data_IF_812336006838
#
_entry.id   IF_812336006838
#
_cell.length_a   1.000
_cell.length_b   1.000
_cell.length_c   1.000
_cell.angle_alpha   90.00
_cell.angle_beta   90.00
_cell.angle_gamma   90.00
#
_symmetry.space_group_name_H-M   'P 1'
#
loop_
_entity.id
_entity.type
_entity.pdbx_description
1 polymer ?
#
# COMPACT_ATOMS: atom_id res chain seq x y z
N UNK A 1 19.47 32.72 -9.86
CA UNK A 1 18.21 32.31 -9.68
C UNK A 1 17.25 31.41 -10.79
N UNK A 2 17.25 29.78 -10.30
CA UNK A 2 16.21 28.89 -10.93
C UNK A 2 15.22 29.27 -10.93
N UNK A 3 14.21 29.39 -12.02
CA UNK A 3 13.29 30.12 -12.18
C UNK A 3 12.69 28.93 -11.89
N UNK A 4 11.79 28.32 -10.63
CA UNK A 4 10.98 27.60 -9.87
C UNK A 4 9.53 27.11 -11.11
N UNK A 5 9.88 25.95 -11.60
CA UNK A 5 9.44 25.51 -12.55
C UNK A 5 7.55 24.61 -11.92
N UNK A 6 6.58 25.87 -12.28
CA UNK A 6 5.35 25.70 -12.12
C UNK A 6 5.02 24.28 -12.56
N UNK A 7 3.29 23.84 -11.43
CA UNK A 7 3.27 22.79 -11.75
C UNK A 7 2.47 22.66 -13.38
N UNK A 8 3.15 21.88 -14.22
CA UNK A 8 1.78 21.72 -15.91
C UNK A 8 0.76 20.74 -15.64
N UNK A 9 0.38 20.03 -14.80
CA UNK A 9 -0.46 19.63 -14.40
C UNK A 9 -1.80 20.78 -13.99
N UNK A 10 -3.23 20.29 -14.07
CA UNK A 10 -4.35 20.89 -14.27
C UNK A 10 -4.60 20.56 -12.87
N UNK A 11 -5.04 21.35 -11.43
CA UNK A 11 -5.65 21.39 -10.68
C UNK A 11 -7.07 21.27 -10.84
N UNK A 12 -7.74 20.54 -10.25
CA UNK A 12 -9.21 20.12 -10.33
C UNK A 12 -9.92 20.77 -8.84
N UNK A 13 -8.70 21.01 -7.91
CA UNK A 13 -10.03 21.74 -6.65
C UNK A 13 -9.03 21.06 -5.66
N UNK A 14 -9.27 21.75 -4.48
CA UNK A 14 -9.55 21.12 -2.85
C UNK A 14 -10.53 20.80 -2.78
N UNK A 15 -10.64 19.49 -2.33
CA UNK A 15 -11.67 18.64 -1.27
C UNK A 15 -11.03 17.45 -0.14
N UNK A 16 -12.28 18.23 0.57
CA UNK A 16 -11.59 17.01 1.93
C UNK A 16 -11.70 15.73 1.58
N UNK A 17 -11.35 14.67 1.81
CA UNK A 17 -11.37 13.52 1.86
C UNK A 17 -12.07 12.66 2.64
N UNK A 18 -13.03 11.70 1.47
CA UNK A 18 -14.22 11.49 2.16
C UNK A 18 -15.64 12.04 1.54
N UNK A 19 -15.74 13.36 0.95
CA UNK A 19 -16.57 13.96 0.29
C UNK A 19 -17.10 13.45 -0.63
N UNK A 20 -18.68 13.67 -0.50
CA UNK A 20 -18.73 13.45 -2.28
C UNK A 20 -17.98 14.19 -3.28
N UNK A 21 -17.64 15.79 -3.18
CA UNK A 21 -16.88 16.27 -4.29
C UNK A 21 -15.73 15.32 -4.34
N UNK A 22 -14.96 15.04 -3.74
CA UNK A 22 -13.65 14.33 -3.29
C UNK A 22 -13.61 13.30 -4.03
N UNK A 23 -14.54 12.25 -4.05
CA UNK A 23 -15.62 11.30 -5.16
C UNK A 23 -15.34 11.26 -5.81
N UNK A 24 -15.86 12.67 -6.34
CA UNK A 24 -16.72 13.28 -7.87
C UNK A 24 -15.18 13.18 -8.32
N UNK A 25 -14.47 14.40 -8.25
CA UNK A 25 -12.84 14.39 -8.25
C UNK A 25 -12.39 12.81 -8.95
N UNK A 26 -12.27 11.61 -8.16
CA UNK A 26 -11.96 10.77 -8.24
C UNK A 26 -12.30 9.38 -8.90
N UNK A 27 -13.61 9.80 -9.55
CA UNK A 27 -14.68 8.85 -10.19
C UNK A 27 -14.29 8.83 -11.48
N UNK A 28 -14.42 7.65 -12.45
CA UNK A 28 -14.62 7.18 -13.37
C UNK A 28 -13.19 6.49 -13.80
N UNK A 29 -12.94 6.64 -14.95
CA UNK A 29 -12.40 5.55 -15.62
C UNK A 29 -10.97 6.50 -15.85
N UNK A 30 -10.01 6.75 -14.08
CA UNK A 30 -8.99 7.54 -14.18
C UNK A 30 -8.39 6.69 -12.99
N UNK A 31 -7.33 6.95 -13.11
CA UNK A 31 -6.07 6.09 -11.92
C UNK A 31 -5.58 7.01 -10.68
N UNK A 32 -5.69 7.25 -9.83
CA UNK A 32 -5.25 7.89 -8.93
C UNK A 32 -3.93 7.29 -8.76
N UNK A 33 -2.50 8.71 -7.79
CA UNK A 33 -1.64 8.25 -7.26
C UNK A 33 -1.80 6.86 -6.43
N UNK A 34 -2.53 6.68 -5.73
CA UNK A 34 -2.99 5.50 -4.91
C UNK A 34 -2.89 4.24 -5.17
N UNK A 35 -3.89 4.39 -6.05
CA UNK A 35 -4.11 3.27 -6.86
C UNK A 35 -3.03 2.46 -7.80
N UNK A 36 -2.24 3.01 -7.75
CA UNK A 36 -0.98 2.64 -9.28
C UNK A 36 -0.34 1.58 -8.68
N UNK A 37 -0.13 1.27 -7.32
CA UNK A 37 0.83 0.55 -7.00
C UNK A 37 0.42 -0.87 -6.75
N UNK A 38 -1.54 -0.98 -6.54
CA UNK A 38 -2.66 -1.60 -7.04
C UNK A 38 -2.21 -2.46 -8.38
N UNK A 39 -2.14 -1.63 -9.39
CA UNK A 39 -2.24 -1.90 -10.80
C UNK A 39 -0.84 -3.06 -10.95
N UNK A 40 0.09 -2.24 -10.49
CA UNK A 40 1.13 -2.79 -10.67
C UNK A 40 2.05 -4.03 -9.46
N UNK A 41 0.93 -4.30 -8.70
CA UNK A 41 1.21 -5.73 -8.15
C UNK A 41 1.86 -5.27 -6.82
N UNK A 42 1.92 -3.97 -6.11
CA UNK A 42 2.83 -3.44 -5.27
C UNK A 42 2.37 -3.11 -3.98
N UNK A 43 0.95 -2.58 -4.16
CA UNK A 43 -0.08 -2.55 -2.94
C UNK A 43 -0.34 -3.40 -1.76
N UNK A 44 0.43 -3.09 -0.45
CA UNK A 44 -0.19 -4.00 0.24
C UNK A 44 -1.62 -3.88 0.83
N UNK A 45 -2.57 -2.98 0.15
CA UNK A 45 -3.63 -2.38 0.63
C UNK A 45 -4.99 -3.25 -0.11
N UNK A 46 -4.59 -2.86 -1.65
CA UNK A 46 -5.90 -3.66 -2.70
C UNK A 46 -5.01 -4.13 -3.73
N UNK A 47 -5.41 -5.30 -4.74
CA UNK A 47 -5.45 -6.04 -5.83
C UNK A 47 -5.74 -4.96 -6.84
N UNK A 48 -5.13 -5.17 -7.94
CA UNK A 48 -5.48 -4.88 -8.95
C UNK A 48 -6.78 -5.35 -10.28
N UNK A 49 -7.43 -7.03 -9.55
CA UNK A 49 -8.40 -7.38 -9.41
C UNK A 49 -9.23 -6.99 -8.51
N UNK A 50 -8.86 -6.34 -7.38
CA UNK A 50 -10.50 -5.80 -6.62
C UNK A 50 -10.69 -4.21 -7.06
N UNK A 51 -9.68 -3.39 -7.44
CA UNK A 51 -9.44 -2.33 -8.30
C UNK A 51 -10.21 -2.25 -9.57
N UNK A 52 -10.37 -3.63 -10.12
CA UNK A 52 -10.60 -3.39 -11.47
C UNK A 52 -12.16 -3.70 -11.54
N UNK A 53 -12.59 -4.53 -10.29
CA UNK A 53 -14.06 -4.51 -10.05
C UNK A 53 -14.67 -3.15 -9.56
N UNK A 54 -14.14 -2.38 -8.68
CA UNK A 54 -14.46 -0.93 -8.23
C UNK A 54 -14.32 0.10 -9.40
N UNK A 55 -13.86 -0.15 -10.57
CA UNK A 55 -14.00 0.72 -11.50
C UNK A 55 -14.93 0.20 -12.46
N UNK A 56 -15.15 -1.00 -12.68
CA UNK A 56 -15.93 -1.25 -13.73
C UNK A 56 -17.72 -1.44 -12.80
N UNK A 57 -17.87 -1.19 -11.67
CA UNK A 57 -19.15 -1.06 -11.35
C UNK A 57 -19.70 -2.21 -10.35
N UNK A 58 -18.59 -3.23 -10.23
CA UNK A 58 -19.03 -4.41 -9.71
C UNK A 58 -18.96 -4.05 -8.24
N UNK A 59 -19.81 -5.41 -7.49
CA UNK A 59 -19.51 -5.45 -6.24
C UNK A 59 -17.54 -5.89 -5.46
N UNK A 60 -17.66 -5.01 -4.65
CA UNK A 60 -16.55 -5.36 -3.74
C UNK A 60 -16.62 -5.58 -2.21
N UNK A 61 -15.56 -6.10 -1.56
CA UNK A 61 -15.90 -6.44 -0.31
C UNK A 61 -15.78 -4.58 0.47
N UNK A 62 -16.81 -4.56 1.16
CA UNK A 62 -16.91 -3.13 2.34
C UNK A 62 -15.69 -2.24 2.61
N UNK A 63 -15.29 -1.64 2.44
CA UNK A 63 -14.29 -0.50 2.93
C UNK A 63 -14.87 -0.35 4.76
N UNK A 64 -13.68 -0.55 4.97
CA UNK A 64 -13.40 -0.31 6.33
C UNK A 64 -12.53 1.03 7.40
N UNK A 65 -12.66 1.74 6.95
CA UNK A 65 -11.08 2.64 7.82
C UNK A 65 -10.88 2.11 9.25
N UNK A 66 -9.48 1.65 9.18
CA UNK A 66 -8.64 1.06 10.36
C UNK A 66 -8.71 2.33 10.95
N UNK A 67 -8.42 1.84 12.51
CA UNK A 67 -7.47 2.78 13.30
C UNK A 67 -6.20 3.85 12.95
N UNK A 68 -5.40 2.32 12.22
CA UNK A 68 -3.95 3.32 11.93
C UNK A 68 -4.24 4.30 10.91
N UNK A 69 -5.19 4.23 9.90
CA UNK A 69 -5.79 5.12 8.44
C UNK A 69 -6.12 6.59 9.25
N UNK A 70 -7.11 6.25 10.78
CA UNK A 70 -7.53 7.64 11.43
C UNK A 70 -6.82 8.40 12.08
N UNK A 71 -5.51 7.57 12.77
CA UNK A 71 -4.46 8.44 13.64
C UNK A 71 -3.43 8.41 11.86
N UNK A 72 -3.09 8.10 10.87
CA UNK A 72 -2.45 8.56 10.33
C UNK A 72 -2.66 10.42 9.54
N UNK A 73 -4.34 10.09 9.33
CA UNK A 73 -4.78 11.28 9.16
C UNK A 73 -4.78 12.03 10.13
N UNK A 74 -4.86 12.50 11.24
CA UNK A 74 -4.59 13.40 12.56
C UNK A 74 -3.34 14.14 12.29
N UNK A 75 -2.48 13.09 12.30
CA UNK A 75 -0.73 13.09 12.56
C UNK A 75 0.10 13.75 11.46
N UNK A 76 -0.97 13.68 10.24
CA UNK A 76 -0.39 14.38 8.93
C UNK A 76 -0.17 15.94 8.87
N UNK A 77 -0.96 16.49 9.91
CA UNK A 77 -0.36 18.01 9.92
C UNK A 77 1.01 17.97 10.74
N UNK A 78 0.55 17.55 11.79
CA UNK A 78 2.36 17.73 12.80
C UNK A 78 3.44 17.01 12.06
N UNK A 79 3.33 16.05 11.53
CA UNK A 79 4.65 15.63 10.64
C UNK A 79 5.01 16.99 9.62
N UNK A 80 3.88 17.38 8.69
CA UNK A 80 4.28 18.38 8.01
C UNK A 80 4.16 18.92 9.06
N UNK A 81 4.52 19.63 9.96
CA UNK A 81 4.77 20.93 10.88
C UNK A 81 6.09 20.64 11.01
N UNK A 82 6.66 19.56 11.71
CA UNK A 82 7.82 18.98 11.44
C UNK A 82 8.92 18.70 10.51
N UNK A 83 8.22 18.59 9.30
CA UNK A 83 8.95 19.02 8.05
C UNK A 83 9.12 20.00 7.39
N UNK A 84 8.22 21.24 7.85
CA UNK A 84 8.73 22.78 7.44
C UNK A 84 9.55 23.10 8.65
N UNK A 85 10.07 22.58 9.91
CA UNK A 85 10.92 23.08 10.67
C UNK A 85 12.29 22.65 10.03
N UNK A 86 12.31 21.83 9.98
CA UNK A 86 13.57 21.32 9.16
C UNK A 86 13.93 21.68 7.87
N UNK A 87 12.77 22.43 7.09
CA UNK A 87 13.07 23.01 5.63
C UNK A 87 12.57 24.13 5.45
N UNK A 88 13.12 25.50 6.28
CA UNK A 88 12.45 26.42 5.96
C UNK A 88 12.63 27.78 5.09
N UNK A 89 13.45 27.09 3.79
CA UNK A 89 13.54 27.60 3.01
C UNK A 89 12.92 27.92 1.85
N UNK A 90 11.33 27.47 1.74
CA UNK A 90 10.55 27.48 1.66
C UNK A 90 8.80 27.20 2.26
N UNK A 91 8.06 27.91 1.99
CA UNK A 91 6.72 27.60 2.62
C UNK A 91 6.26 26.11 2.15
N UNK A 92 5.63 25.50 3.55
CA UNK A 92 5.48 24.29 3.04
C UNK A 92 3.47 24.47 2.55
N UNK A 93 3.17 24.16 1.39
CA UNK A 93 1.67 24.68 0.80
C UNK A 93 1.03 23.12 0.98
N UNK A 94 -0.16 23.55 1.73
CA UNK A 94 -1.32 22.30 1.20
C UNK A 94 -1.91 22.65 -0.25
N UNK A 95 -2.17 21.54 -0.92
CA UNK A 95 -2.82 21.28 -2.53
C UNK A 95 -3.97 20.42 -3.04
N UNK A 96 -4.18 20.50 -3.97
CA UNK A 96 -5.56 20.11 -4.18
C UNK A 96 -5.15 18.30 -5.14
N UNK A 97 -6.63 17.86 -5.65
CA UNK A 97 -6.40 17.00 -6.90
C UNK A 97 -6.15 17.71 -7.51
N UNK A 98 -5.08 16.93 -8.99
CA UNK A 98 -4.64 17.71 -9.54
C UNK A 98 -4.83 16.49 -11.00
N UNK A 99 -4.85 17.18 -12.29
CA UNK A 99 -4.70 16.10 -13.54
C UNK A 99 -3.84 16.20 -14.03
N UNK A 100 -3.15 15.11 -15.17
CA UNK A 100 -2.15 16.03 -16.06
C UNK A 100 -3.06 16.58 -16.75
N UNK A 101 -1.79 17.24 -17.66
CA UNK A 101 -2.20 18.34 -18.74
C UNK A 101 -2.84 17.86 -20.40
N UNK A 102 -2.60 16.52 -20.25
CA UNK A 102 -2.54 15.45 -21.90
C UNK A 102 -3.79 14.64 -21.51
N UNK A 103 -3.47 13.69 -19.80
CA UNK A 103 -3.88 12.15 -19.64
C UNK A 103 -4.66 12.66 -18.65
N UNK A 104 -6.40 12.79 -19.01
CA UNK A 104 -7.33 13.30 -18.28
C UNK A 104 -7.59 12.05 -17.28
N UNK A 105 -7.19 10.84 -17.54
CA UNK A 105 -7.28 9.75 -16.73
C UNK A 105 -6.38 9.26 -15.87
N UNK A 106 -5.07 10.17 -15.78
CA UNK A 106 -4.23 10.29 -14.88
C UNK A 106 -4.14 11.23 -13.60
N UNK A 107 -4.58 11.01 -12.17
CA UNK A 107 -4.80 12.19 -11.39
C UNK A 107 -3.98 11.09 -9.87
N UNK A 108 -3.55 12.58 -9.52
CA UNK A 108 -2.79 13.04 -8.13
C UNK A 108 -3.92 13.98 -7.24
N UNK A 109 -3.27 13.02 -6.02
CA UNK A 109 -3.45 14.83 -4.53
C UNK A 109 -2.07 14.50 -3.68
N UNK A 110 -1.13 15.08 -4.08
CA UNK A 110 0.07 15.22 -2.80
C UNK A 110 -0.31 15.64 -1.66
N UNK A 111 0.57 15.32 -0.46
CA UNK A 111 -0.65 16.11 0.46
C UNK A 111 0.01 17.02 0.46
N UNK A 112 1.34 17.81 0.44
CA UNK A 112 1.80 19.48 0.39
C UNK A 112 2.72 19.33 -0.99
N UNK A 113 3.18 20.85 -1.34
CA UNK A 113 4.08 21.27 -2.07
C UNK A 113 5.15 22.08 -1.29
N UNK A 114 6.27 21.94 -1.53
CA UNK A 114 7.70 22.61 -1.40
C UNK A 114 8.47 22.89 -1.68
N UNK A 115 8.29 24.50 -2.54
CA UNK A 115 8.78 25.05 -3.68
C UNK A 115 7.95 24.69 -4.67
N UNK A 116 8.72 24.07 -5.93
CA UNK A 116 8.53 23.25 -6.84
C UNK A 116 9.18 22.07 -6.57
N UNK A 117 8.31 21.32 -5.29
CA UNK A 117 9.05 19.68 -4.90
C UNK A 117 7.64 19.32 -4.27
N UNK A 118 7.60 18.27 -4.60
CA UNK A 118 6.12 16.88 -3.85
C UNK A 118 6.99 16.61 -2.59
N UNK A 119 5.96 17.30 -1.44
CA UNK A 119 6.32 16.38 0.08
C UNK A 119 4.72 15.26 0.08
N UNK A 120 4.87 14.23 0.38
CA UNK A 120 3.98 13.19 0.96
C UNK A 120 4.63 13.20 2.18
N UNK A 121 3.45 12.80 2.70
CA UNK A 121 3.39 12.53 4.69
C UNK A 121 2.99 11.30 4.66
N UNK A 122 3.50 10.41 5.73
CA UNK A 122 3.17 9.27 5.79
C UNK A 122 3.07 8.79 7.34
N UNK A 123 2.56 7.49 8.29
CA UNK A 123 2.72 7.23 9.33
C UNK A 123 3.15 5.85 9.06
N UNK A 124 3.77 5.73 10.38
CA UNK A 124 4.22 3.98 10.22
C UNK A 124 4.03 3.28 12.21
N UNK A 125 3.54 2.08 11.92
CA UNK A 125 3.61 1.32 13.34
C UNK A 125 4.71 0.72 13.40
N UNK A 126 5.65 0.39 12.49
CA UNK A 126 6.94 0.01 12.71
C UNK A 126 7.61 0.21 11.54
N UNK A 127 9.27 -0.44 11.98
CA UNK A 127 10.12 0.07 10.92
C UNK A 127 10.84 -0.56 9.43
N UNK A 128 10.13 -1.87 9.98
CA UNK A 128 10.56 -3.23 9.16
C UNK A 128 11.29 -3.28 7.94
N UNK A 129 10.21 -1.91 7.13
CA UNK A 129 10.63 -1.59 5.62
C UNK A 129 11.29 -0.46 5.51
N UNK A 130 11.53 0.07 6.70
CA UNK A 130 12.18 2.13 6.30
C UNK A 130 13.33 1.85 6.54
N UNK A 131 14.43 2.36 5.65
CA UNK A 131 15.84 1.81 5.95
C UNK A 131 16.09 3.63 6.94
N UNK A 132 17.68 3.62 7.74
CA UNK A 132 17.88 4.94 7.83
C UNK A 132 17.33 5.93 7.44
N UNK A 133 16.92 7.20 7.48
CA UNK A 133 16.40 8.50 7.11
C UNK A 133 17.68 8.98 6.09
N UNK A 134 17.21 9.18 5.39
CA UNK A 134 18.28 9.55 3.86
C UNK A 134 18.73 8.55 2.80
N UNK A 135 18.48 7.23 3.08
CA UNK A 135 18.66 6.36 2.27
C UNK A 135 17.48 6.41 1.43
N UNK A 136 17.60 5.18 0.27
CA UNK A 136 16.56 5.05 -0.56
C UNK A 136 15.48 3.72 -0.04
N UNK A 137 15.97 3.68 0.62
CA UNK A 137 15.19 2.06 1.36
C UNK A 137 13.77 2.60 2.47
N UNK A 138 12.47 2.25 1.23
CA UNK A 138 10.97 2.42 1.91
C UNK A 138 10.45 1.89 1.47
N UNK A 139 9.13 1.31 1.60
CA UNK A 139 8.33 0.43 0.93
C UNK A 139 7.76 1.43 -0.79
N UNK A 140 8.03 0.14 -1.73
CA UNK A 140 8.35 0.77 -2.92
C UNK A 140 6.57 1.24 -3.32
N UNK A 141 5.46 1.08 -2.76
CA UNK A 141 4.52 1.30 -3.08
C UNK A 141 4.22 2.76 -3.21
N UNK A 142 4.99 3.01 -2.39
CA UNK A 142 5.57 4.71 -1.66
C UNK A 142 6.27 5.43 -3.11
N UNK A 143 7.07 4.53 -3.68
CA UNK A 143 7.89 5.14 -4.65
C UNK A 143 6.87 5.06 -5.87
N UNK A 144 5.80 4.61 -6.46
CA UNK A 144 4.99 4.55 -7.06
C UNK A 144 4.46 5.36 -7.22
N UNK A 145 3.79 5.62 -5.87
CA UNK A 145 2.95 6.90 -5.33
C UNK A 145 3.54 8.00 -6.21
N UNK A 146 4.31 8.50 -5.47
CA UNK A 146 5.23 9.64 -5.64
C UNK A 146 5.61 9.78 -7.19
N UNK A 147 6.04 9.20 -7.58
CA UNK A 147 6.72 8.72 -9.37
C UNK A 147 5.26 9.29 -9.82
N UNK A 148 3.91 8.60 -9.45
CA UNK A 148 3.03 9.08 -10.64
C UNK A 148 2.25 10.82 -9.92
N UNK A 149 2.66 10.86 -8.58
CA UNK A 149 2.44 12.39 -8.65
C UNK A 149 3.75 13.52 -9.17
N UNK A 150 4.68 12.81 -9.58
CA UNK A 150 5.28 13.98 -9.79
C UNK A 150 5.36 13.89 -11.42
N UNK A 151 4.86 13.04 -12.13
CA UNK A 151 4.58 12.77 -13.59
C UNK A 151 3.02 13.66 -13.35
N UNK A 152 2.15 13.18 -13.12
CA UNK A 152 0.96 13.98 -13.15
C UNK A 152 1.14 15.33 -12.78
N UNK A 153 1.86 15.99 -11.99
CA UNK A 153 2.20 17.54 -11.94
C UNK A 153 2.97 18.12 -12.93
N UNK A 154 3.70 17.56 -13.58
CA UNK A 154 5.19 17.91 -14.22
C UNK A 154 6.14 18.51 -12.87
N UNK A 155 6.04 18.10 -12.13
CA UNK A 155 7.22 18.28 -11.22
C UNK A 155 8.05 17.73 -11.15
N UNK A 156 9.60 17.36 -11.74
CA UNK A 156 10.41 16.83 -11.66
C UNK A 156 11.46 16.78 -10.82
N UNK A 157 11.53 17.76 -10.18
CA UNK A 157 12.38 17.66 -9.12
C UNK A 157 12.38 16.55 -8.20
N UNK A 158 13.50 16.35 -6.94
CA UNK A 158 12.97 15.92 -6.31
C UNK A 158 12.10 15.46 -5.25
N UNK A 159 11.16 14.71 -5.24
CA UNK A 159 10.28 15.00 -3.94
C UNK A 159 11.01 14.27 -2.91
N UNK A 160 9.94 14.99 -1.41
CA UNK A 160 10.23 14.45 -0.38
C UNK A 160 8.97 13.58 0.03
N UNK A 161 9.49 12.20 1.00
CA UNK A 161 8.74 11.48 1.90
C UNK A 161 9.19 11.49 3.08
N UNK A 162 7.88 12.31 3.68
CA UNK A 162 8.16 12.36 5.14
C UNK A 162 8.03 11.70 6.45
N UNK A 163 8.00 10.76 6.85
CA UNK A 163 7.62 9.77 7.58
C UNK A 163 7.62 9.71 9.71
N UNK A 164 6.27 9.45 10.33
CA UNK A 164 6.93 8.98 11.56
C UNK A 164 6.31 8.14 11.95
N UNK A 165 7.40 7.16 12.36
CA UNK A 165 7.46 5.77 12.49
C UNK A 165 7.17 5.92 14.20
N UNK A 166 6.08 5.01 14.74
CA UNK A 166 5.44 5.55 16.13
C UNK A 166 6.43 4.88 17.01
N UNK A 167 6.68 5.31 18.00
CA UNK A 167 6.27 6.58 18.79
C UNK A 167 6.72 7.95 18.03
N UNK A 168 8.23 8.14 17.82
CA UNK A 168 8.50 9.51 18.05
C UNK A 168 9.78 9.16 16.79
N UNK A 169 9.54 8.47 15.80
CA UNK A 169 11.08 8.20 15.24
C UNK A 169 10.60 8.32 13.79
N UNK A 170 10.87 10.15 12.99
CA UNK A 170 10.87 10.67 12.53
C UNK A 170 11.93 10.55 11.59
N UNK A 171 11.37 10.52 9.90
CA UNK A 171 12.85 9.79 8.90
C UNK A 171 12.03 10.80 7.47
N UNK A 172 13.31 11.40 6.71
CA UNK A 172 12.89 11.69 5.63
C UNK A 172 13.43 10.67 4.94
N UNK A 173 13.11 10.64 3.60
CA UNK A 173 13.74 10.02 1.84
C UNK A 173 13.18 10.96 0.86
N UNK A 174 14.68 11.21 -0.52
CA UNK A 174 14.36 12.10 -1.24
C UNK A 174 13.90 10.83 -2.40
N UNK A 175 12.91 11.03 -3.22
CA UNK A 175 12.60 10.07 -4.03
C UNK A 175 12.56 11.60 -5.43
N UNK A 176 13.97 10.41 -6.01
CA UNK A 176 14.21 10.94 -7.49
C UNK A 176 13.16 10.94 -8.58
N UNK A 177 12.46 12.02 -9.41
CA UNK A 177 11.92 11.43 -10.56
C UNK A 177 12.68 10.07 -11.71
N UNK A 178 12.02 9.56 -12.12
CA UNK A 178 12.74 8.52 -13.12
C UNK A 178 11.75 8.33 -14.22
N UNK A 179 11.79 8.86 -15.32
CA UNK A 179 11.28 8.80 -16.60
C UNK A 179 10.48 7.33 -17.28
N UNK A 180 11.59 6.52 -16.81
CA UNK A 180 11.35 5.01 -17.29
C UNK A 180 10.47 4.67 -16.16
N UNK A 181 10.89 4.77 -14.98
CA UNK A 181 10.08 4.12 -13.94
C UNK A 181 8.09 4.87 -14.28
N UNK A 182 8.09 6.58 -14.41
CA UNK A 182 6.98 6.79 -15.19
C UNK A 182 6.10 6.84 -16.07
N UNK A 183 6.84 6.04 -17.22
CA UNK A 183 6.40 5.36 -18.48
C UNK A 183 6.12 4.03 -18.12
N UNK A 184 6.97 2.91 -17.64
CA UNK A 184 6.12 1.82 -17.23
C UNK A 184 4.98 1.66 -16.37
N UNK A 185 4.50 2.98 -15.25
CA UNK A 185 3.74 2.74 -14.47
C UNK A 185 2.54 3.78 -15.42
N UNK A 186 2.21 4.87 -15.94
CA UNK A 186 1.78 4.98 -17.59
C UNK A 186 1.25 3.92 -18.38
N UNK A 187 2.33 3.23 -18.41
CA UNK A 187 1.68 2.02 -19.89
C UNK A 187 0.54 1.06 -18.79
N UNK A 188 1.16 0.56 -17.35
CA UNK A 188 0.57 -0.22 -16.92
C UNK A 188 -1.28 0.19 -16.86
N UNK A 189 -1.24 1.51 -16.22
CA UNK A 189 -2.63 2.18 -15.86
C UNK A 189 -3.18 2.11 -17.43
N UNK A 190 -2.77 2.24 -18.46
CA UNK A 190 -3.78 2.55 -20.18
C UNK A 190 -3.93 1.27 -20.12
N UNK A 191 -3.27 0.11 -20.14
CA UNK A 191 -3.76 -1.62 -20.03
C UNK A 191 -4.87 -1.98 -19.10
N UNK A 192 -4.31 -1.33 -18.00
CA UNK A 192 -5.59 -1.49 -16.80
C UNK A 192 -6.98 -0.78 -17.20
N UNK A 193 -6.74 0.30 -17.58
CA UNK A 193 -8.19 1.09 -17.99
C UNK A 193 -8.78 0.78 -19.63
N UNK A 194 -7.89 -0.06 -20.18
CA UNK A 194 -7.99 -0.93 -21.25
C UNK A 194 -9.23 -1.79 -21.07
N UNK A 195 -8.48 -2.57 -20.18
CA UNK A 195 -8.95 -4.05 -19.71
C UNK A 195 -10.20 -3.92 -18.84
N UNK A 196 -10.72 -2.34 -18.25
CA UNK A 196 -12.08 -2.20 -17.63
C UNK A 196 -12.58 -1.88 -18.82
N UNK A 197 -12.31 -1.23 -19.94
CA UNK A 197 -13.34 -0.85 -20.92
C UNK A 197 -14.09 -2.23 -21.77
N UNK A 198 -12.97 -3.20 -21.65
CA UNK A 198 -13.34 -4.55 -22.67
C UNK A 198 -13.97 -5.49 -21.59
N UNK A 199 -13.71 -5.47 -20.84
CA UNK A 199 -14.80 -5.83 -19.51
C UNK A 199 -13.60 -7.23 -18.94
N UNK A 200 -12.47 -6.98 -19.37
CA UNK A 200 -11.61 -8.34 -19.15
C UNK A 200 -11.24 -7.95 -17.58
N UNK A 201 -11.15 -8.82 -16.68
CA UNK A 201 -11.13 -8.63 -15.43
C UNK A 201 -8.58 -8.92 -15.46
N UNK A 202 -7.98 -8.28 -14.51
CA UNK A 202 -6.72 -8.77 -14.06
C UNK A 202 -6.63 -10.24 -13.78
N UNK A 203 -5.54 -11.39 -14.14
CA UNK A 203 -5.85 -12.40 -13.20
C UNK A 203 -6.13 -12.77 -12.12
N UNK A 204 -6.24 -13.67 -11.39
CA UNK A 204 -6.50 -14.20 -10.20
C UNK A 204 -5.42 -13.84 -9.26
N UNK A 205 -4.68 -13.63 -8.62
CA UNK A 205 -3.45 -13.81 -7.73
C UNK A 205 -3.60 -14.21 -6.33
N UNK A 206 -2.95 -14.41 -5.42
CA UNK A 206 -3.18 -14.95 -4.58
C UNK A 206 -3.12 -13.98 -3.38
N UNK A 207 -3.83 -12.72 -3.30
CA UNK A 207 -4.48 -11.61 -2.42
C UNK A 207 -5.57 -12.33 -1.52
N UNK A 208 -5.38 -11.69 -0.60
CA UNK A 208 -6.86 -12.09 0.49
C UNK A 208 -7.51 -10.60 -0.12
N UNK A 209 -7.20 -9.24 -0.82
CA UNK A 209 -7.90 -8.60 -1.75
C UNK A 209 -8.82 -9.12 -2.79
N UNK A 210 -8.06 -10.09 -3.51
CA UNK A 210 -8.52 -10.70 -4.49
C UNK A 210 -9.66 -11.36 -3.88
N UNK A 211 -9.17 -12.66 -3.38
CA UNK A 211 -10.14 -13.32 -2.58
C UNK A 211 -11.43 -13.14 -2.19
N UNK A 212 -11.18 -12.05 -1.57
CA UNK A 212 -12.42 -11.23 -0.88
C UNK A 212 -13.45 -10.99 -1.72
N UNK A 213 -12.87 -10.71 -2.71
CA UNK A 213 -13.72 -9.26 -3.89
C UNK A 213 -14.70 -10.70 -4.63
N UNK A 214 -13.86 -11.65 -4.50
CA UNK A 214 -14.54 -13.16 -5.59
C UNK A 214 -15.94 -13.63 -5.04
N UNK A 215 -15.23 -13.61 -3.28
CA UNK A 215 -16.56 -14.46 -2.24
C UNK A 215 -17.71 -13.06 -2.35
N UNK A 216 -17.95 -11.70 -2.78
CA UNK A 216 -18.95 -11.32 -3.34
C UNK A 216 -19.46 -11.06 -4.54
N UNK A 217 -19.12 -11.50 -5.52
CA UNK A 217 -19.54 -11.63 -7.17
C UNK A 217 -21.15 -12.41 -7.79
N UNK A 218 -20.93 -13.23 -6.71
CA UNK A 218 -22.41 -13.21 -6.62
C UNK A 218 -23.45 -12.77 -5.60
N UNK A 219 -24.10 -12.44 -5.98
CA UNK A 219 -25.44 -11.84 -5.48
C UNK A 219 -26.39 -13.03 -4.63
N UNK A 220 -26.06 -14.00 -4.49
CA UNK A 220 -26.70 -15.21 -4.08
C UNK A 220 -25.97 -16.55 -4.09
N UNK A 221 -25.83 -17.08 -2.72
CA UNK A 221 -25.32 -18.55 -2.96
C UNK A 221 -26.79 -19.48 -3.47
N UNK A 222 -26.53 -20.29 -4.50
CA UNK A 222 -27.37 -21.44 -5.47
C UNK A 222 -26.53 -22.81 -4.26
N UNK A 223 -27.40 -23.53 -3.72
CA UNK A 223 -27.20 -24.92 -3.08
C UNK A 223 -27.03 -26.14 -3.98
N UNK A 224 -26.42 -26.00 -5.51
CA UNK A 224 -26.01 -26.79 -6.22
C UNK A 224 -24.85 -27.50 -6.08
N UNK A 225 -24.94 -28.40 -6.95
CA UNK A 225 -23.51 -29.27 -7.09
C UNK A 225 -22.81 -28.51 -8.96
N UNK A 226 -21.68 -28.26 -8.89
CA UNK A 226 -21.01 -27.78 -9.73
C UNK A 226 -19.38 -28.31 -10.10
N UNK A 227 -19.29 -29.07 -11.14
CA UNK A 227 -18.50 -29.74 -11.73
C UNK A 227 -17.22 -28.55 -12.37
N UNK A 228 -15.81 -28.83 -11.27
CA UNK A 228 -14.88 -27.89 -11.61
C UNK A 228 -13.88 -28.88 -12.34
N UNK A 229 -13.47 -27.78 -13.28
CA UNK A 229 -12.30 -28.51 -14.14
C UNK A 229 -11.25 -28.92 -13.84
N UNK A 230 -10.82 -30.05 -14.21
CA UNK A 230 -9.63 -30.73 -13.71
C UNK A 230 -8.75 -30.26 -13.03
N UNK A 231 -7.88 -29.18 -13.64
CA UNK A 231 -6.66 -28.78 -13.31
C UNK A 231 -6.93 -27.92 -11.97
N UNK A 232 -8.22 -27.21 -12.32
CA UNK A 232 -8.19 -26.05 -10.72
C UNK A 232 -8.71 -26.69 -9.68
N UNK A 233 -9.44 -28.24 -9.67
CA UNK A 233 -9.71 -29.45 -8.89
C UNK A 233 -8.23 -29.82 -8.23
N UNK A 234 -7.42 -30.10 -9.17
CA UNK A 234 -6.32 -30.88 -8.68
C UNK A 234 -5.63 -29.91 -7.93
N UNK A 235 -5.05 -28.79 -8.69
CA UNK A 235 -4.33 -27.55 -7.89
C UNK A 235 -4.41 -27.44 -6.67
N UNK A 236 -5.96 -26.81 -6.25
CA UNK A 236 -6.77 -26.83 -4.81
C UNK A 236 -6.53 -28.20 -3.96
N UNK A 237 -6.33 -29.35 -4.25
CA UNK A 237 -6.48 -31.12 -3.37
C UNK A 237 -4.64 -30.66 -3.32
N UNK A 238 -3.84 -30.75 -4.27
CA UNK A 238 -2.42 -30.25 -4.11
C UNK A 238 -2.11 -29.59 -2.96
N UNK A 239 -2.12 -28.22 -3.89
CA UNK A 239 -1.65 -26.96 -2.69
C UNK A 239 -2.58 -27.17 -1.29
N UNK A 240 -3.35 -27.65 -1.22
CA UNK A 240 -4.24 -28.05 0.47
C UNK A 240 -3.33 -29.01 1.00
N UNK A 241 -3.13 -30.12 0.57
CA UNK A 241 -2.38 -31.59 1.17
C UNK A 241 -0.69 -30.57 1.26
N UNK A 242 -0.02 -29.99 0.70
CA UNK A 242 0.87 -30.01 0.58
C UNK A 242 0.91 -28.81 2.13
N UNK A 243 -0.12 -27.62 2.22
CA UNK A 243 -0.10 -26.51 2.90
C UNK A 243 -0.74 -27.20 4.15
N UNK A 244 -1.53 -27.94 4.77
CA UNK A 244 -1.44 -29.22 5.93
C UNK A 244 0.02 -29.58 6.25
N UNK A 245 0.69 -30.28 5.57
CA UNK A 245 1.78 -30.94 5.53
C UNK A 245 2.89 -29.55 6.29
N UNK A 246 2.80 -28.64 5.65
CA UNK A 246 3.81 -27.60 5.72
C UNK A 246 3.25 -27.21 7.19
N UNK A 247 2.23 -27.06 7.97
CA UNK A 247 1.76 -26.95 8.92
C UNK A 247 1.86 -27.45 9.99
N UNK A 248 1.71 -28.75 9.43
CA UNK A 248 2.08 -29.66 10.78
C UNK A 248 3.59 -29.97 11.36
N UNK A 249 4.57 -29.79 9.99
CA UNK A 249 6.09 -29.61 10.21
C UNK A 249 6.48 -28.23 10.93
N UNK A 250 5.91 -27.45 10.54
CA UNK A 250 5.82 -25.71 11.37
C UNK A 250 5.19 -26.03 12.64
N UNK A 251 4.24 -26.79 13.20
CA UNK A 251 4.05 -27.35 14.66
C UNK A 251 4.92 -28.46 15.34
N UNK A 252 5.37 -29.08 14.56
CA UNK A 252 6.51 -30.03 15.22
C UNK A 252 7.60 -29.48 15.63
N UNK A 253 8.10 -27.84 14.49
CA UNK A 253 9.38 -27.33 15.14
C UNK A 253 9.45 -26.52 15.92
N UNK A 254 8.20 -25.95 16.25
CA UNK A 254 7.61 -24.95 17.52
C UNK A 254 7.61 -25.56 18.73
N UNK A 255 7.14 -26.96 19.08
CA UNK A 255 7.01 -27.86 19.44
C UNK A 255 8.33 -28.49 20.67
N UNK A 256 9.46 -28.80 19.32
CA UNK A 256 10.82 -28.86 19.71
C UNK A 256 11.59 -27.85 20.32
N UNK A 257 11.29 -26.65 19.53
CA UNK A 257 11.52 -25.52 19.99
C UNK A 257 11.15 -25.10 21.18
N UNK A 258 10.14 -24.73 21.45
CA UNK A 258 9.52 -24.96 23.16
C UNK A 258 10.18 -25.90 24.11
N UNK A 259 10.02 -27.09 24.10
CA UNK A 259 10.40 -28.10 24.66
C UNK A 259 11.96 -27.85 25.19
N UNK A 260 13.01 -27.30 24.36
CA UNK A 260 14.19 -27.18 24.63
C UNK A 260 14.76 -25.46 25.16
N UNK A 261 13.10 -24.96 24.90
CA UNK A 261 13.60 -23.65 25.58
C UNK A 261 13.36 -23.67 27.39
N UNK A 262 12.61 -24.99 27.68
CA UNK A 262 12.77 -25.45 28.83
C UNK A 262 12.13 -24.11 29.74
N UNK A 263 12.15 -23.81 30.41
CA UNK A 263 11.59 -21.89 31.21
C UNK A 263 11.77 -21.03 30.67
N UNK A 264 13.17 -20.76 30.04
CA UNK A 264 13.50 -19.64 29.05
C UNK A 264 12.22 -18.73 28.32
N UNK A 265 12.53 -17.59 28.14
CA UNK A 265 11.65 -16.68 27.82
C UNK A 265 12.17 -16.37 26.25
N UNK A 266 13.38 -16.71 25.88
CA UNK A 266 13.63 -16.01 24.39
C UNK A 266 14.74 -17.00 23.54
N UNK A 267 14.47 -17.74 22.66
CA UNK A 267 14.89 -18.71 22.07
C UNK A 267 16.13 -18.08 20.92
N UNK A 268 17.44 -18.07 21.75
CA UNK A 268 18.68 -17.85 20.61
C UNK A 268 19.38 -18.65 19.86
N UNK A 269 19.92 -17.81 19.09
CA UNK A 269 20.87 -18.64 18.09
C UNK A 269 22.11 -17.82 17.31
N UNK A 270 23.41 -18.24 17.87
CA UNK A 270 24.30 -17.53 16.65
C UNK A 270 24.10 -15.52 17.88
N UNK A 271 23.48 -15.58 18.60
CA UNK A 271 23.37 -14.35 19.22
C UNK A 271 22.35 -13.68 18.99
N UNK A 272 20.91 -14.32 17.72
CA UNK A 272 20.12 -13.85 17.46
C UNK A 272 19.17 -14.11 17.68
N UNK A 273 18.28 -13.25 18.34
CA UNK A 273 16.75 -14.06 19.28
C UNK A 273 16.33 -14.61 17.93
N UNK A 274 15.70 -15.93 18.06
CA UNK A 274 14.50 -16.51 16.62
C UNK A 274 13.34 -16.56 17.17
N UNK A 275 13.32 -16.75 18.52
CA UNK A 275 12.52 -16.55 18.97
C UNK A 275 11.65 -16.10 20.29
N UNK A 276 10.31 -16.35 20.99
CA UNK A 276 10.15 -16.20 22.48
C UNK A 276 8.64 -16.31 22.81
N UNK A 277 8.63 -16.60 23.87
CA UNK A 277 7.57 -17.44 24.71
C UNK A 277 6.98 -15.81 25.43
N UNK A 278 5.47 -15.98 24.66
CA UNK A 278 4.30 -15.68 25.17
C UNK A 278 3.68 -16.20 26.26
N UNK A 279 3.58 -15.57 27.47
CA UNK A 279 3.14 -16.17 28.63
C UNK A 279 1.69 -15.66 28.89
N UNK A 280 0.83 -16.44 29.49
CA UNK A 280 -0.40 -16.24 30.10
C UNK A 280 -0.27 -15.18 31.72
N UNK A 281 -1.47 -14.60 32.50
CA UNK A 281 -1.28 -14.23 33.41
C UNK A 281 -0.81 -15.19 34.61
N UNK A 282 -1.45 -15.96 34.20
CA UNK A 282 -0.93 -17.00 35.53
C UNK A 282 0.72 -17.76 35.47
N UNK A 283 1.70 -17.45 34.23
CA UNK A 283 2.88 -17.96 33.99
C UNK A 283 2.81 -18.69 33.10
N UNK A 284 2.05 -19.42 32.81
CA UNK A 284 1.74 -20.46 31.64
C UNK A 284 2.13 -20.23 30.03
N UNK A 285 2.76 -21.06 29.16
CA UNK A 285 3.01 -20.93 28.27
C UNK A 285 1.63 -20.74 27.57
N UNK A 286 1.44 -19.20 26.78
CA UNK A 286 0.07 -19.00 26.25
C UNK A 286 0.86 -19.29 25.05
N UNK A 287 1.63 -19.04 23.78
CA UNK A 287 2.16 -19.13 22.52
C UNK A 287 3.92 -19.12 22.39
N UNK A 288 4.46 -19.71 20.93
CA UNK A 288 5.56 -19.21 20.95
C UNK A 288 6.01 -18.83 19.67
N UNK A 289 6.60 -17.05 19.51
CA UNK A 289 6.25 -16.12 19.03
C UNK A 289 7.48 -16.13 17.79
N UNK A 290 7.68 -16.31 16.65
CA UNK A 290 8.98 -16.14 15.93
C UNK A 290 9.58 -14.49 16.34
N UNK A 291 10.78 -14.25 16.76
CA UNK A 291 11.30 -13.24 16.09
C UNK A 291 10.85 -11.95 15.33
N UNK A 292 10.81 -11.10 15.02
CA UNK A 292 10.54 -10.36 14.09
C UNK A 292 11.74 -9.78 14.30
#
# INVERSE_FOLDING_TARGET
>A
MTTATAPTGILLGSFTPGTPEWNEARKGLCVTATQIAAIVGLSPWQSAYELWHKKAGRPTAPFTATPEMRWGSRFEDDVAEEFAEQHPEHPLLTTGTWKHQDRDWQRATPDRLWGNRLVEIKTATHSAEWGPSGSDIFPMHYRCQITWQQDTLGLHEPAHLAVLILPYDYREYVVEYDETDARMLREAAERFLRSVRDGEPPEIDGSEHTYNTIRVQPDRYDPVDVEIPGPIASDYEVIGAQHKAITEQYTQAKSRLLAALGTGKNAMHLGRRIAYRVANEDGTTKQLQPAR
#
